data_IF_458393775985
#
_entry.id   IF_458393775985
#
_cell.length_a   1.000
_cell.length_b   1.000
_cell.length_c   1.000
_cell.angle_alpha   90.00
_cell.angle_beta   90.00
_cell.angle_gamma   90.00
#
_symmetry.space_group_name_H-M   'P 1'
#
loop_
_entity.id
_entity.type
_entity.pdbx_description
1 polymer ?
#
# COMPACT_ATOMS: atom_id res chain seq x y z
N UNK A 1 -20.15 -63.75 -8.93
CA UNK A 1 -19.27 -62.74 -8.46
C UNK A 1 -18.92 -61.68 -9.29
N UNK A 2 -19.54 -61.38 -10.49
CA UNK A 2 -18.95 -60.32 -10.91
C UNK A 2 -19.89 -59.06 -10.39
N UNK A 3 -21.02 -58.95 -9.96
CA UNK A 3 -21.81 -57.92 -9.50
C UNK A 3 -21.17 -57.49 -7.49
N UNK A 4 -20.53 -58.05 -7.22
CA UNK A 4 -19.83 -58.02 -5.90
C UNK A 4 -18.21 -56.93 -6.20
N UNK A 5 -17.46 -57.52 -7.45
CA UNK A 5 -16.37 -56.83 -7.62
C UNK A 5 -17.19 -55.22 -8.26
N UNK A 6 -17.70 -55.27 -8.63
CA UNK A 6 -18.33 -54.29 -9.37
C UNK A 6 -18.83 -53.46 -8.31
N UNK A 7 -19.67 -53.35 -7.88
CA UNK A 7 -19.93 -52.30 -6.30
C UNK A 7 -18.85 -51.90 -5.50
N UNK A 8 -18.03 -53.07 -5.64
CA UNK A 8 -16.44 -52.68 -4.89
C UNK A 8 -15.59 -51.18 -5.86
N UNK A 9 -15.22 -51.79 -6.79
CA UNK A 9 -14.70 -50.92 -7.48
C UNK A 9 -15.43 -49.45 -7.86
N UNK A 10 -16.85 -49.45 -7.76
CA UNK A 10 -17.42 -48.09 -7.95
C UNK A 10 -17.40 -47.59 -6.55
N UNK A 11 -17.66 -48.40 -5.55
CA UNK A 11 -17.46 -47.62 -3.84
C UNK A 11 -16.09 -46.50 -3.87
N UNK A 12 -14.76 -47.45 -4.43
CA UNK A 12 -13.28 -47.18 -4.49
C UNK A 12 -13.60 -45.80 -5.63
N UNK A 13 -14.00 -45.72 -6.50
CA UNK A 13 -13.92 -44.79 -7.29
C UNK A 13 -14.82 -43.12 -6.92
N UNK A 14 -15.80 -43.33 -6.22
CA UNK A 14 -16.63 -42.82 -5.79
C UNK A 14 -16.05 -42.04 -4.29
N UNK A 15 -15.52 -42.86 -3.50
CA UNK A 15 -14.10 -42.36 -2.67
C UNK A 15 -13.31 -41.49 -3.21
N UNK A 16 -12.76 -42.08 -4.07
CA UNK A 16 -11.49 -41.51 -4.58
C UNK A 16 -11.83 -39.95 -5.92
N UNK A 17 -12.93 -39.83 -6.23
CA UNK A 17 -13.99 -38.93 -6.43
C UNK A 17 -14.11 -37.60 -5.35
N UNK A 18 -14.55 -38.55 -4.27
CA UNK A 18 -14.89 -37.41 -3.17
C UNK A 18 -13.98 -36.60 -2.90
N UNK A 19 -12.66 -37.89 -2.69
CA UNK A 19 -11.51 -37.22 -1.83
C UNK A 19 -10.72 -35.93 -2.46
N UNK A 20 -11.06 -36.50 -4.51
CA UNK A 20 -10.14 -35.00 -5.33
C UNK A 20 -11.30 -33.96 -5.21
N UNK A 21 -13.01 -33.92 -4.77
CA UNK A 21 -13.20 -32.64 -5.00
C UNK A 21 -13.06 -32.22 -3.13
N UNK A 22 -12.84 -32.75 -2.24
CA UNK A 22 -12.42 -32.35 -0.95
C UNK A 22 -10.85 -31.30 -1.35
N UNK A 23 -10.13 -32.39 -2.17
CA UNK A 23 -9.16 -31.33 -1.91
C UNK A 23 -8.88 -30.01 -3.41
N UNK A 24 -10.13 -29.96 -4.18
CA UNK A 24 -10.29 -29.11 -4.93
C UNK A 24 -10.66 -27.84 -4.18
N UNK A 25 -11.59 -28.60 -3.29
CA UNK A 25 -12.59 -27.23 -2.22
C UNK A 25 -11.76 -26.58 -1.71
N UNK A 26 -10.42 -27.61 -0.92
CA UNK A 26 -10.29 -27.08 0.48
C UNK A 26 -8.91 -26.01 -0.49
N UNK A 27 -8.30 -25.94 -1.76
CA UNK A 27 -7.57 -24.82 -2.38
C UNK A 27 -8.44 -23.69 -3.37
N UNK A 28 -9.57 -23.96 -3.72
CA UNK A 28 -10.15 -22.87 -3.88
C UNK A 28 -10.59 -21.82 -2.71
N UNK A 29 -10.91 -22.78 -1.31
CA UNK A 29 -10.79 -21.94 0.08
C UNK A 29 -9.60 -20.95 0.15
N UNK A 30 -8.49 -21.68 0.29
CA UNK A 30 -6.97 -20.68 0.07
C UNK A 30 -6.98 -19.49 -0.78
N UNK A 31 -7.72 -19.59 -1.88
CA UNK A 31 -7.49 -19.09 -2.91
C UNK A 31 -8.26 -17.60 -2.66
N UNK A 32 -9.83 -18.15 -2.21
CA UNK A 32 -10.70 -17.08 -2.00
C UNK A 32 -10.29 -16.71 -0.48
N UNK A 33 -9.71 -16.89 0.55
CA UNK A 33 -9.38 -16.55 1.85
C UNK A 33 -8.13 -15.47 1.77
N UNK A 34 -7.60 -15.81 0.38
CA UNK A 34 -6.21 -14.92 -0.15
C UNK A 34 -6.67 -13.82 -0.36
N UNK A 35 -7.92 -13.85 -1.48
CA UNK A 35 -8.72 -12.95 -2.03
C UNK A 35 -9.06 -11.70 -0.32
N UNK A 36 -9.62 -12.12 0.21
CA UNK A 36 -10.17 -11.49 1.01
C UNK A 36 -9.02 -11.21 2.44
N UNK A 37 -8.00 -11.58 2.38
CA UNK A 37 -7.03 -10.75 3.35
C UNK A 37 -6.19 -9.98 2.20
N UNK A 38 -6.28 -9.94 1.08
CA UNK A 38 -5.63 -8.88 0.18
C UNK A 38 -6.67 -7.45 0.15
N UNK A 39 -7.65 -7.83 -0.12
CA UNK A 39 -9.00 -6.88 -0.35
C UNK A 39 -9.48 -6.44 1.28
N UNK A 40 -9.09 -6.70 2.40
CA UNK A 40 -9.59 -6.13 3.74
C UNK A 40 -8.11 -5.69 4.29
N UNK A 41 -7.25 -4.95 3.94
CA UNK A 41 -6.09 -4.20 4.12
C UNK A 41 -5.05 -4.50 5.20
N UNK A 42 -3.99 -5.29 4.68
CA UNK A 42 -2.55 -5.82 4.71
C UNK A 42 -2.14 -6.37 5.41
N UNK A 43 -2.48 -7.92 5.42
CA UNK A 43 -1.95 -9.10 5.60
C UNK A 43 -1.32 -10.03 4.40
N UNK A 44 -0.76 -8.78 3.73
CA UNK A 44 -0.08 -9.50 2.50
C UNK A 44 0.73 -10.60 2.42
N UNK A 45 1.71 -10.65 3.59
CA UNK A 45 2.54 -11.69 3.82
C UNK A 45 1.46 -12.98 3.65
N UNK A 46 0.58 -13.14 4.47
CA UNK A 46 -0.59 -14.58 5.00
C UNK A 46 -1.21 -14.60 3.14
N UNK A 47 -1.93 -13.27 2.82
CA UNK A 47 -2.30 -13.46 1.91
C UNK A 47 -1.21 -14.11 0.42
N UNK A 48 0.05 -13.85 0.39
CA UNK A 48 0.92 -14.68 -0.24
C UNK A 48 1.13 -16.25 0.14
N UNK A 49 1.00 -16.27 1.11
CA UNK A 49 1.63 -17.68 1.82
C UNK A 49 0.43 -18.75 0.92
N UNK A 50 -1.12 -17.84 1.16
CA UNK A 50 -2.33 -18.61 1.24
C UNK A 50 -1.98 -18.70 -0.42
N UNK A 51 -1.95 -17.59 -1.69
CA UNK A 51 -1.49 -17.60 -2.88
C UNK A 51 -0.79 -19.28 -3.75
N UNK A 52 0.40 -19.19 -2.79
CA UNK A 52 1.64 -19.88 -2.98
C UNK A 52 1.26 -21.26 -2.73
N UNK A 53 -0.03 -21.19 -1.72
CA UNK A 53 -0.41 -22.85 -1.28
C UNK A 53 -1.40 -23.31 -2.30
N UNK A 54 -2.22 -22.21 -3.08
CA UNK A 54 -3.36 -22.53 -4.04
C UNK A 54 -2.49 -22.86 -5.10
N UNK A 55 -1.96 -22.01 -5.88
CA UNK A 55 -0.93 -22.28 -6.80
C UNK A 55 -0.63 -23.76 -6.72
N UNK A 56 0.18 -24.23 -5.67
CA UNK A 56 0.66 -25.77 -5.63
C UNK A 56 -0.60 -26.90 -6.19
N UNK A 57 -1.49 -26.23 -6.07
CA UNK A 57 -2.95 -27.59 -6.04
C UNK A 57 -3.53 -27.07 -7.33
N UNK A 58 -3.42 -26.06 -7.64
CA UNK A 58 -4.41 -25.92 -8.97
C UNK A 58 -3.37 -25.71 -10.19
N UNK A 59 -4.39 -26.02 -10.98
CA UNK A 59 -3.64 -26.19 -12.46
C UNK A 59 -4.19 -25.35 -13.87
N UNK A 60 -3.43 -25.36 -14.58
CA UNK A 60 -3.59 -24.53 -15.86
C UNK A 60 -3.99 -22.67 -15.66
N UNK A 61 -4.86 -22.20 -16.29
CA UNK A 61 -5.50 -21.11 -15.55
C UNK A 61 -5.55 -20.29 -14.49
N UNK A 62 -5.83 -21.17 -13.13
CA UNK A 62 -6.26 -21.05 -12.04
C UNK A 62 -4.86 -20.77 -11.20
N UNK A 63 -3.78 -21.80 -11.51
CA UNK A 63 -2.25 -21.57 -11.06
C UNK A 63 -2.30 -20.01 -11.55
N UNK A 64 -2.08 -19.71 -12.75
CA UNK A 64 -2.09 -18.65 -13.12
C UNK A 64 -2.24 -17.44 -12.76
N UNK A 65 -3.90 -17.34 -12.12
CA UNK A 65 -4.50 -16.11 -11.37
C UNK A 65 -3.84 -16.47 -9.44
N UNK A 66 -3.90 -17.68 -9.15
CA UNK A 66 -3.14 -18.06 -8.16
C UNK A 66 -1.69 -17.18 -7.82
N UNK A 67 -0.38 -17.42 -8.86
CA UNK A 67 0.35 -16.61 -9.19
C UNK A 67 0.51 -15.18 -9.00
N UNK A 68 -0.54 -14.93 -10.15
CA UNK A 68 -0.76 -13.12 -10.06
C UNK A 68 -1.29 -12.46 -8.78
N UNK A 69 -2.31 -13.42 -7.89
CA UNK A 69 -2.09 -12.72 -6.39
C UNK A 69 -0.82 -12.79 -5.75
N UNK A 70 0.67 -14.05 -6.35
CA UNK A 70 1.78 -13.74 -5.40
C UNK A 70 2.07 -12.33 -5.80
N UNK A 71 2.72 -12.38 -7.24
CA UNK A 71 2.72 -10.82 -7.65
C UNK A 71 2.39 -9.58 -6.84
N UNK A 72 0.67 -9.96 -6.52
CA UNK A 72 0.57 -8.16 -6.28
C UNK A 72 0.49 -8.13 -4.51
N UNK A 73 0.63 -9.57 -4.06
CA UNK A 73 0.82 -9.44 -2.53
C UNK A 73 2.46 -8.68 -2.44
N UNK A 74 3.31 -9.02 -3.34
CA UNK A 74 5.01 -8.65 -3.72
C UNK A 74 4.68 -7.06 -3.58
N UNK A 75 3.86 -6.74 -4.75
CA UNK A 75 3.73 -4.93 -5.68
C UNK A 75 3.59 -4.16 -4.73
N UNK A 76 2.25 -4.75 -3.22
CA UNK A 76 2.00 -3.84 -2.16
C UNK A 76 2.88 -3.67 -1.38
N UNK A 77 3.87 -4.54 -1.15
CA UNK A 77 4.54 -4.59 -0.22
C UNK A 77 5.72 -4.09 -0.41
N UNK A 78 6.40 -3.48 -1.58
CA UNK A 78 7.26 -2.91 -2.77
C UNK A 78 8.09 -3.38 -3.35
N UNK A 79 8.18 -5.18 -3.10
CA UNK A 79 8.66 -5.44 -4.29
C UNK A 79 8.51 -5.99 -5.57
N UNK A 80 8.86 -4.76 -5.82
CA UNK A 80 8.59 -4.11 -7.18
C UNK A 80 9.82 -5.48 -8.11
N UNK A 81 10.49 -5.76 -7.94
CA UNK A 81 11.94 -6.66 -8.56
C UNK A 81 11.27 -8.08 -8.86
N UNK A 82 10.44 -7.96 -7.37
CA UNK A 82 10.21 -9.59 -6.97
C UNK A 82 8.86 -9.89 -7.68
N UNK A 83 8.02 -8.85 -7.64
CA UNK A 83 6.52 -9.07 -8.27
C UNK A 83 6.78 -9.09 -9.97
N UNK A 84 7.52 -8.28 -10.39
CA UNK A 84 7.66 -8.48 -11.83
C UNK A 84 8.25 -9.44 -12.32
N UNK A 85 9.36 -9.99 -11.51
CA UNK A 85 9.64 -11.95 -11.65
C UNK A 85 8.90 -12.83 -11.73
N UNK A 86 7.50 -12.42 -11.11
CA UNK A 86 6.07 -13.54 -10.38
C UNK A 86 5.42 -13.22 -11.83
N UNK A 87 5.13 -11.93 -12.35
CA UNK A 87 4.20 -11.57 -12.86
C UNK A 87 4.56 -11.77 -14.65
N UNK A 88 5.80 -11.25 -15.07
CA UNK A 88 5.74 -11.10 -16.27
C UNK A 88 5.65 -13.01 -16.85
N UNK A 89 6.34 -13.93 -16.35
CA UNK A 89 6.37 -14.88 -17.10
C UNK A 89 4.34 -15.38 -17.25
N UNK A 90 3.94 -15.10 -16.75
CA UNK A 90 1.95 -15.48 -16.76
C UNK A 90 1.68 -14.47 -17.92
N UNK A 91 2.58 -13.33 -18.53
CA UNK A 91 2.17 -12.52 -19.83
C UNK A 91 1.50 -13.62 -20.95
N UNK A 92 2.52 -14.98 -21.03
CA UNK A 92 2.57 -15.76 -22.40
C UNK A 92 1.03 -16.69 -21.88
N UNK A 93 0.16 -16.23 -20.61
CA UNK A 93 -0.25 -17.39 -20.52
C UNK A 93 -1.86 -16.56 -20.38
N UNK A 94 -2.78 -17.36 -21.15
CA UNK A 94 -4.31 -17.19 -20.57
C UNK A 94 -5.03 -17.38 -19.54
N UNK A 95 -5.54 -16.10 -19.05
CA UNK A 95 -6.40 -16.41 -17.84
C UNK A 95 -8.13 -17.37 -18.18
N UNK A 96 -8.50 -17.45 -16.66
CA UNK A 96 -9.88 -18.10 -17.17
C UNK A 96 -10.70 -16.91 -18.03
N UNK A 97 -11.49 -17.18 -18.57
CA UNK A 97 -13.02 -16.11 -19.15
C UNK A 97 -13.24 -15.50 -17.93
N UNK A 98 -13.72 -16.11 -17.18
CA UNK A 98 -14.07 -15.51 -15.80
C UNK A 98 -13.57 -14.27 -15.07
N UNK A 99 -12.14 -14.33 -15.61
CA UNK A 99 -11.13 -13.59 -14.97
C UNK A 99 -10.64 -12.60 -16.05
N UNK A 100 -11.53 -12.27 -17.51
CA UNK A 100 -11.38 -11.48 -18.53
C UNK A 100 -10.62 -10.10 -17.81
N UNK A 101 -11.43 -9.27 -16.74
CA UNK A 101 -10.64 -8.38 -16.26
C UNK A 101 -8.98 -8.00 -16.26
N UNK A 102 -8.64 -9.70 -15.21
CA UNK A 102 -7.05 -9.92 -14.93
C UNK A 102 -6.61 -9.74 -16.28
N UNK A 103 -7.20 -10.13 -17.07
CA UNK A 103 -6.41 -10.03 -18.76
C UNK A 103 -5.70 -8.56 -18.98
N UNK A 104 -6.58 -7.58 -18.47
CA UNK A 104 -6.26 -6.15 -18.77
C UNK A 104 -5.42 -5.82 -17.42
N UNK A 105 -5.64 -6.09 -16.19
CA UNK A 105 -5.10 -5.43 -14.94
C UNK A 105 -3.94 -5.81 -14.98
N UNK A 106 -3.41 -7.46 -15.17
CA UNK A 106 -2.03 -8.05 -15.36
C UNK A 106 -0.75 -7.23 -15.68
N UNK A 107 -0.98 -6.57 -16.92
CA UNK A 107 -0.11 -5.84 -17.60
C UNK A 107 -0.15 -4.64 -17.23
N UNK A 108 -1.22 -3.91 -16.64
CA UNK A 108 -1.00 -2.49 -15.86
C UNK A 108 -0.32 -2.90 -14.52
N UNK A 109 0.17 -4.13 -13.89
CA UNK A 109 0.48 -4.17 -12.37
C UNK A 109 2.05 -4.50 -13.01
N UNK A 110 1.74 -5.30 -13.82
CA UNK A 110 3.53 -5.00 -14.34
C UNK A 110 4.10 -4.28 -15.22
N UNK A 111 3.61 -2.95 -15.72
CA UNK A 111 4.34 -1.70 -16.10
C UNK A 111 4.02 -1.33 -14.90
N UNK A 112 3.28 -0.96 -14.02
CA UNK A 112 3.78 -0.64 -12.79
C UNK A 112 4.93 -0.90 -12.31
N UNK A 113 5.40 -2.23 -12.07
CA UNK A 113 6.68 -1.99 -11.18
C UNK A 113 7.59 -2.42 -11.94
N UNK A 114 7.87 -2.47 -13.88
CA UNK A 114 8.81 -2.07 -14.56
C UNK A 114 9.43 -0.23 -14.24
N UNK A 115 8.48 0.30 -14.36
CA UNK A 115 8.44 1.82 -14.13
C UNK A 115 9.31 2.10 -12.38
N UNK A 116 8.54 1.17 -12.21
CA UNK A 116 9.50 1.55 -10.18
C UNK A 116 10.75 1.32 -10.23
N UNK A 117 10.82 0.23 -11.47
CA UNK A 117 12.50 -0.57 -11.72
C UNK A 117 13.12 0.95 -12.69
N UNK A 118 12.54 1.40 -13.41
CA UNK A 118 13.11 2.26 -13.90
C UNK A 118 13.29 1.84 -15.35
N UNK A 119 12.59 0.61 -15.77
CA UNK A 119 12.35 -0.34 -16.94
C UNK A 119 11.21 1.05 -17.87
N UNK A 120 11.21 1.68 -18.27
CA UNK A 120 10.18 2.80 -18.62
C UNK A 120 9.76 2.47 -20.21
N UNK A 121 10.28 1.59 -20.92
CA UNK A 121 10.04 1.20 -22.39
C UNK A 121 9.31 0.11 -21.80
N UNK A 122 10.25 -1.02 -20.96
CA UNK A 122 8.97 -2.26 -21.05
C UNK A 122 7.82 -1.76 -20.32
N UNK A 123 7.79 -0.96 -19.37
CA UNK A 123 7.01 -0.60 -19.03
C UNK A 123 5.66 0.06 -19.79
N UNK A 124 6.02 1.14 -20.39
CA UNK A 124 4.93 1.35 -21.56
C UNK A 124 4.76 0.39 -22.42
N UNK A 125 5.06 -0.74 -22.85
CA UNK A 125 4.58 -1.99 -23.89
C UNK A 125 4.15 -2.43 -23.12
N UNK A 126 3.59 -2.83 -21.90
CA UNK A 126 3.19 -3.77 -21.40
C UNK A 126 1.82 -2.70 -20.47
N UNK A 127 1.72 -1.68 -20.66
CA UNK A 127 0.40 -0.83 -20.67
C UNK A 127 -0.02 -0.74 -21.81
N UNK A 128 0.61 -0.75 -22.87
CA UNK A 128 0.33 -0.73 -24.16
C UNK A 128 -0.76 -1.88 -24.09
N UNK A 129 -0.25 -3.12 -24.00
CA UNK A 129 -0.96 -4.19 -24.44
C UNK A 129 -2.20 -4.24 -23.64
N UNK A 130 -2.21 -3.61 -22.31
CA UNK A 130 -3.65 -3.84 -21.32
C UNK A 130 -4.65 -2.45 -22.02
N UNK A 131 -4.64 -1.61 -22.46
CA UNK A 131 -5.17 -0.76 -23.30
C UNK A 131 -5.59 -1.22 -24.03
N UNK A 132 -4.56 -2.27 -24.68
CA UNK A 132 -5.40 -2.28 -26.76
C UNK A 132 -6.37 -3.82 -26.18
N UNK A 133 -6.45 -4.59 -24.72
CA UNK A 133 -7.34 -5.39 -24.16
C UNK A 133 -8.18 -4.70 -23.44
N UNK A 134 -8.66 -3.77 -23.41
CA UNK A 134 -9.40 -2.79 -22.96
C UNK A 134 -9.35 -1.47 -23.81
N UNK A 135 -11.10 -1.55 -24.64
CA UNK A 135 -11.45 -0.27 -25.73
C UNK A 135 -11.85 0.69 -24.75
N UNK A 136 -11.24 1.34 -23.48
CA UNK A 136 -11.65 2.27 -22.71
C UNK A 136 -10.89 2.75 -22.10
N UNK A 137 -10.98 4.25 -21.26
CA UNK A 137 -10.32 4.47 -20.13
C UNK A 137 -10.03 3.70 -18.58
N UNK A 138 -9.67 3.46 -18.25
CA UNK A 138 -10.13 2.24 -17.02
C UNK A 138 -8.82 3.00 -15.76
N UNK A 139 -9.57 3.19 -14.15
CA UNK A 139 -9.30 3.47 -13.06
C UNK A 139 -7.63 3.01 -12.85
N UNK A 140 -7.87 1.40 -13.13
CA UNK A 140 -6.85 0.70 -12.60
C UNK A 140 -5.36 0.95 -13.48
N UNK A 141 -5.45 1.88 -14.67
CA UNK A 141 -4.52 1.90 -15.35
C UNK A 141 -3.97 3.25 -15.16
N UNK A 142 -4.19 3.85 -14.59
CA UNK A 142 -4.02 5.27 -14.17
C UNK A 142 -2.76 5.22 -13.53
N UNK A 143 -2.80 4.77 -12.22
CA UNK A 143 -1.22 4.56 -11.45
C UNK A 143 -0.08 3.97 -12.46
N UNK A 144 -0.11 2.85 -12.90
CA UNK A 144 1.07 3.00 -13.91
C UNK A 144 1.29 4.06 -14.93
N UNK A 145 0.28 4.56 -15.78
CA UNK A 145 0.72 5.88 -16.95
C UNK A 145 1.38 6.92 -15.85
N UNK A 146 0.63 6.96 -14.56
CA UNK A 146 1.16 8.45 -14.07
C UNK A 146 3.14 8.26 -13.68
N UNK A 147 2.93 6.96 -12.91
CA UNK A 147 4.53 6.38 -12.19
C UNK A 147 5.57 6.65 -13.72
N UNK A 148 4.62 5.96 -15.00
CA UNK A 148 5.43 6.06 -16.35
C UNK A 148 5.92 7.46 -16.65
N UNK A 149 4.65 8.38 -16.61
CA UNK A 149 4.78 9.72 -17.26
C UNK A 149 6.02 10.50 -16.33
N UNK A 150 5.95 10.05 -14.85
CA UNK A 150 6.95 10.97 -13.93
C UNK A 150 7.84 10.55 -14.13
N UNK A 151 8.25 9.40 -14.11
CA UNK A 151 9.66 8.92 -14.42
C UNK A 151 10.32 9.58 -15.57
N UNK A 152 9.67 9.83 -16.67
CA UNK A 152 10.34 10.43 -18.33
C UNK A 152 10.14 12.06 -17.34
N UNK A 153 10.12 12.54 -16.46
CA UNK A 153 9.97 13.93 -16.40
C UNK A 153 8.70 14.97 -17.72
N UNK A 154 7.70 14.18 -17.44
CA UNK A 154 6.18 14.69 -18.10
C UNK A 154 5.27 14.90 -17.32
N UNK A 155 5.69 15.70 -16.49
CA UNK A 155 4.76 16.15 -15.22
C UNK A 155 3.97 16.62 -15.00
N UNK A 156 3.23 17.60 -16.42
CA UNK A 156 2.42 18.03 -17.01
C UNK A 156 0.91 17.22 -17.58
N UNK A 157 1.65 15.79 -17.84
CA UNK A 157 0.93 15.22 -18.59
C UNK A 157 0.45 14.22 -17.60
N UNK A 158 1.12 13.37 -16.29
CA UNK A 158 0.63 13.53 -15.12
C UNK A 158 -0.06 13.69 -14.85
N UNK A 159 0.25 15.18 -13.76
CA UNK A 159 -0.86 15.76 -13.49
C UNK A 159 -2.05 15.96 -13.91
N UNK A 160 -2.54 16.53 -15.61
CA UNK A 160 -3.63 16.42 -16.23
C UNK A 160 -4.50 15.67 -16.27
N UNK A 161 -3.69 14.29 -16.47
CA UNK A 161 -4.13 12.37 -16.30
C UNK A 161 -4.56 12.83 -15.27
N UNK A 162 -4.07 12.72 -14.00
CA UNK A 162 -4.84 12.67 -12.44
C UNK A 162 -5.58 13.40 -12.20
N UNK A 163 -5.77 14.74 -12.88
CA UNK A 163 -7.05 15.51 -12.69
C UNK A 163 -8.56 15.33 -13.76
N UNK A 164 -8.09 15.16 -14.74
CA UNK A 164 -9.24 14.60 -15.81
C UNK A 164 -10.15 12.92 -15.14
N UNK A 165 -8.96 12.00 -14.57
CA UNK A 165 -9.38 10.87 -13.74
C UNK A 165 -9.53 11.03 -12.64
N UNK A 166 -9.67 12.22 -11.67
CA UNK A 166 -9.58 12.23 -9.91
C UNK A 166 -11.27 12.13 -9.96
N UNK A 167 -12.50 12.45 -10.73
CA UNK A 167 -13.99 12.24 -10.20
C UNK A 167 -14.00 10.32 -9.65
N UNK A 168 -13.41 9.69 -11.05
CA UNK A 168 -13.50 8.81 -11.38
C UNK A 168 -12.76 7.28 -10.51
N UNK A 169 -11.22 8.43 -9.77
CA UNK A 169 -10.92 7.30 -9.43
C UNK A 169 -11.40 7.61 -7.59
N UNK A 170 -12.30 8.93 -7.09
CA UNK A 170 -12.77 9.11 -6.10
C UNK A 170 -14.17 7.95 -6.08
N UNK A 171 -14.81 7.65 -7.02
CA UNK A 171 -15.86 7.25 -7.25
C UNK A 171 -15.74 5.77 -7.07
N UNK A 172 -14.52 5.38 -7.57
CA UNK A 172 -13.88 3.75 -7.58
C UNK A 172 -13.73 3.29 -6.13
N UNK A 173 -13.07 4.23 -5.49
CA UNK A 173 -12.47 4.58 -4.21
C UNK A 173 -10.93 3.75 -4.39
N UNK A 174 -10.62 4.56 -5.95
CA UNK A 174 -8.68 3.88 -6.13
C UNK A 174 -8.13 5.27 -5.67
N UNK A 175 -8.15 6.10 -5.34
CA UNK A 175 -7.34 7.30 -4.94
C UNK A 175 -6.21 6.87 -3.51
N UNK A 176 -5.77 6.00 -4.01
CA UNK A 176 -4.62 4.98 -2.73
C UNK A 176 -3.44 6.08 -2.73
N UNK A 177 -2.87 5.90 -1.40
CA UNK A 177 -1.71 6.47 -1.18
C UNK A 177 -0.66 7.02 -2.26
N UNK A 178 -0.30 5.54 -3.03
CA UNK A 178 0.74 6.04 -4.45
C UNK A 178 0.07 7.01 -5.23
N UNK A 179 -1.23 7.27 -5.72
CA UNK A 179 -1.92 7.70 -6.42
C UNK A 179 -1.44 9.48 -6.01
N UNK A 180 -1.62 9.67 -4.56
CA UNK A 180 -1.72 11.05 -3.95
C UNK A 180 -0.15 11.23 -3.88
N UNK A 181 1.00 10.55 -4.30
CA UNK A 181 2.17 10.53 -3.76
C UNK A 181 2.61 11.32 -4.83
N UNK A 182 2.38 10.37 -5.94
CA UNK A 182 2.97 11.29 -7.14
C UNK A 182 2.21 12.17 -8.27
N UNK A 183 1.10 12.67 -7.01
CA UNK A 183 0.40 14.26 -7.90
C UNK A 183 1.61 15.12 -6.96
N UNK A 184 1.83 14.80 -5.51
CA UNK A 184 2.21 15.73 -4.69
C UNK A 184 3.27 15.70 -5.44
N UNK A 185 4.31 14.56 -6.01
CA UNK A 185 5.89 14.91 -6.42
C UNK A 185 5.93 15.32 -7.66
N UNK A 186 4.82 14.97 -8.56
CA UNK A 186 4.43 16.27 -9.88
C UNK A 186 4.50 17.29 -10.08
N UNK A 187 3.40 17.85 -8.58
CA UNK A 187 3.61 19.40 -7.97
C UNK A 187 4.59 19.84 -7.77
N UNK A 188 5.65 19.23 -6.93
CA UNK A 188 6.57 19.25 -6.17
C UNK A 188 7.84 19.93 -7.37
N UNK A 189 7.97 19.19 -8.40
CA UNK A 189 8.64 19.25 -9.78
C UNK A 189 8.26 20.50 -10.83
N UNK A 190 7.01 20.68 -10.84
CA UNK A 190 6.44 21.77 -11.74
C UNK A 190 6.50 22.90 -11.17
N UNK A 191 6.13 23.13 -10.14
CA UNK A 191 6.49 24.71 -9.83
C UNK A 191 6.59 24.74 -8.03
N UNK A 192 7.37 24.46 -6.60
CA UNK A 192 7.15 23.65 -5.60
C UNK A 192 6.75 25.00 -4.58
N UNK A 193 7.03 26.31 -5.02
CA UNK A 193 6.87 27.42 -4.32
C UNK A 193 5.28 27.85 -4.56
N UNK A 194 4.73 27.76 -5.73
CA UNK A 194 3.17 27.98 -5.42
C UNK A 194 2.55 27.10 -4.99
N UNK A 195 2.75 25.68 -4.98
CA UNK A 195 1.82 24.13 -4.49
C UNK A 195 2.88 24.44 -3.05
N UNK A 196 3.17 24.83 -2.64
CA UNK A 196 4.10 24.32 -1.38
C UNK A 196 2.97 24.01 0.14
N UNK A 197 1.95 24.75 0.17
CA UNK A 197 0.94 24.18 0.89
C UNK A 197 0.30 22.53 0.32
N UNK A 198 -0.08 22.90 -0.59
CA UNK A 198 -0.24 21.15 -1.11
C UNK A 198 0.43 20.17 -1.15
N UNK A 199 1.44 20.35 -1.63
CA UNK A 199 3.16 19.78 -1.37
C UNK A 199 3.11 19.33 0.12
N UNK A 200 2.96 20.54 1.44
CA UNK A 200 2.96 20.07 2.45
C UNK A 200 2.03 19.11 3.34
N UNK A 201 0.61 19.56 2.89
CA UNK A 201 -0.30 18.87 3.74
C UNK A 201 -0.84 17.53 2.80
N UNK A 202 -0.06 17.15 1.84
CA UNK A 202 -0.20 15.81 1.31
C UNK A 202 0.65 15.00 1.82
N UNK A 203 2.11 15.58 1.91
CA UNK A 203 3.16 14.81 3.19
C UNK A 203 2.59 14.34 4.32
N UNK A 204 2.33 15.44 4.71
CA UNK A 204 2.21 14.84 6.55
C UNK A 204 0.56 14.22 6.10
N UNK A 205 -0.27 13.89 5.36
CA UNK A 205 -1.36 13.36 5.54
C UNK A 205 -0.50 11.84 4.70
N UNK A 206 0.23 11.66 4.15
CA UNK A 206 0.99 10.15 3.67
C UNK A 206 1.90 9.68 4.83
N UNK A 207 2.79 10.82 5.56
CA UNK A 207 3.43 10.10 6.31
C UNK A 207 2.40 9.60 7.71
N UNK A 208 3.61 8.65 8.49
CA UNK A 208 5.59 8.40 8.04
C UNK A 208 5.11 6.87 7.07
N UNK A 209 5.98 7.56 5.82
CA UNK A 209 6.12 6.73 4.54
C UNK A 209 7.20 5.35 5.13
N UNK A 210 6.81 4.18 4.69
CA UNK A 210 7.64 2.87 5.58
C UNK A 210 8.93 2.77 4.53
N UNK A 211 9.82 2.49 5.58
CA UNK A 211 11.30 2.18 5.18
C UNK A 211 11.75 1.42 4.40
N UNK A 212 10.91 0.68 3.91
CA UNK A 212 10.68 -0.19 2.94
C UNK A 212 10.55 0.37 1.57
N UNK A 213 9.93 1.12 1.42
CA UNK A 213 9.56 2.01 0.03
C UNK A 213 10.42 3.06 -0.12
N UNK A 214 11.22 3.75 1.36
CA UNK A 214 11.92 4.78 0.90
C UNK A 214 12.98 3.86 0.63
N UNK A 215 13.68 3.01 1.17
CA UNK A 215 14.93 2.18 0.55
C UNK A 215 14.67 1.26 -0.94
N UNK A 216 13.64 0.68 -1.12
CA UNK A 216 13.34 0.54 -2.52
C UNK A 216 13.48 2.18 -3.64
N UNK A 217 13.40 2.90 -3.24
CA UNK A 217 13.37 3.92 -4.28
C UNK A 217 14.59 5.05 -4.08
N UNK A 218 15.09 4.67 -2.89
CA UNK A 218 16.93 5.22 -2.98
C UNK A 218 17.58 4.20 -4.19
N UNK A 219 17.49 3.45 -4.21
CA UNK A 219 18.25 2.45 -5.05
C UNK A 219 17.39 2.69 -6.43
N UNK A 220 16.46 2.43 -6.53
CA UNK A 220 15.57 2.81 -8.08
C UNK A 220 15.12 3.95 -8.14
N UNK A 221 14.85 4.94 -7.62
CA UNK A 221 14.55 6.28 -7.95
C UNK A 221 14.79 7.35 -6.95
N UNK A 222 15.62 7.58 -6.98
CA UNK A 222 16.78 8.15 -5.84
C UNK A 222 16.24 10.14 -5.82
N UNK A 223 15.64 10.31 -6.79
CA UNK A 223 14.91 11.67 -6.63
C UNK A 223 13.57 11.71 -6.03
N UNK A 224 12.40 10.17 -6.02
CA UNK A 224 11.20 10.13 -5.31
C UNK A 224 11.48 10.11 -3.90
N UNK A 225 12.25 9.20 -3.67
CA UNK A 225 13.18 9.17 -2.66
C UNK A 225 13.18 10.18 -1.54
N UNK A 226 14.48 11.20 -2.85
CA UNK A 226 14.19 12.47 -1.52
C UNK A 226 12.68 13.72 -1.55
N UNK A 227 12.32 13.31 -2.30
CA UNK A 227 10.80 13.67 -2.24
C UNK A 227 10.11 13.51 -0.84
N UNK A 228 10.08 11.78 -0.59
CA UNK A 228 9.43 10.92 0.40
C UNK A 228 10.21 11.67 1.63
N UNK A 229 11.29 11.48 1.70
CA UNK A 229 12.63 12.41 2.53
C UNK A 229 12.34 13.22 3.53
N UNK A 230 11.73 14.27 2.35
CA UNK A 230 11.36 15.57 2.79
C UNK A 230 9.61 15.58 4.02
N UNK A 231 9.06 14.52 3.47
CA UNK A 231 7.96 14.13 4.35
C UNK A 231 7.83 13.31 5.43
N UNK A 232 9.16 12.56 5.54
CA UNK A 232 8.80 12.04 6.97
C UNK A 232 9.98 13.00 7.74
N UNK A 233 11.16 14.13 7.13
CA UNK A 233 11.36 15.22 8.00
C UNK A 233 10.38 15.92 8.60
N UNK A 234 9.32 16.30 7.77
CA UNK A 234 8.22 17.28 8.06
C UNK A 234 7.74 16.75 9.52
N UNK A 235 7.17 15.73 9.35
CA UNK A 235 6.75 15.05 10.34
C UNK A 235 7.58 14.78 11.38
N UNK A 236 8.67 14.54 11.49
CA UNK A 236 9.75 15.01 12.58
C UNK A 236 9.62 15.81 13.33
N UNK A 237 9.76 17.23 12.41
CA UNK A 237 10.08 18.57 13.06
C UNK A 237 8.49 18.82 13.86
N UNK A 238 7.20 18.26 13.45
CA UNK A 238 6.37 18.92 13.90
C UNK A 238 6.53 17.88 15.40
N UNK A 239 6.65 16.85 15.28
CA UNK A 239 6.65 16.09 16.75
C UNK A 239 7.43 16.79 17.75
N UNK A 240 8.69 17.41 17.12
CA UNK A 240 9.33 17.81 18.12
C UNK A 240 9.14 19.46 18.67
N UNK A 241 8.39 20.14 17.83
CA UNK A 241 7.88 21.32 18.15
C UNK A 241 6.46 20.86 19.06
N UNK A 242 5.85 20.06 19.06
CA UNK A 242 4.71 19.41 19.68
C UNK A 242 5.60 19.00 20.79
N UNK A 243 6.19 18.21 21.13
CA UNK A 243 6.94 17.78 22.80
C UNK A 243 7.22 19.19 22.98
N UNK A 244 8.46 19.71 22.37
CA UNK A 244 8.77 21.10 23.22
C UNK A 244 8.05 21.90 23.63
N UNK A 245 6.02 22.56 22.80
CA UNK A 245 5.30 22.98 23.58
C UNK A 245 4.55 22.58 24.76
N UNK A 246 5.10 21.07 24.65
CA UNK A 246 4.19 19.91 26.21
C UNK A 246 5.19 20.48 27.33
N UNK A 247 6.62 20.60 26.46
CA UNK A 247 7.61 20.67 27.79
C UNK A 247 7.22 22.13 28.36
N UNK A 248 7.03 22.78 27.38
CA UNK A 248 6.94 24.62 27.80
C UNK A 248 5.97 24.87 28.58
N UNK A 249 4.72 23.69 28.06
CA UNK A 249 3.51 24.15 29.12
C UNK A 249 3.66 23.47 30.45
N UNK A 250 4.16 22.58 30.40
CA UNK A 250 4.46 21.79 31.80
C UNK A 250 5.38 21.97 32.53
N UNK A 251 6.18 23.25 32.18
CA UNK A 251 7.10 23.69 32.87
C UNK A 251 6.21 25.14 33.35
N UNK A 252 5.51 25.65 32.82
CA UNK A 252 4.70 26.91 33.61
C UNK A 252 3.73 26.72 34.55
N UNK A 253 3.21 25.44 34.52
CA UNK A 253 2.13 25.12 35.50
C UNK A 253 2.86 24.42 36.47
N UNK A 254 3.82 23.98 36.78
CA UNK A 254 4.70 23.49 37.78
C UNK A 254 5.57 24.61 38.43
N UNK A 255 5.35 25.95 37.61
CA UNK A 255 6.21 27.66 38.81
C UNK A 255 4.39 28.05 39.34
N UNK A 256 3.54 27.82 38.60
CA UNK A 256 2.25 28.37 39.09
C UNK A 256 2.16 27.29 40.42
N UNK A 257 1.97 26.44 40.27
CA UNK A 257 1.80 25.37 41.81
C UNK A 257 2.76 25.82 42.22
N UNK A 258 3.81 25.89 42.14
CA UNK A 258 4.96 26.51 43.51
C UNK A 258 4.40 27.74 43.77
N UNK A 259 4.47 28.72 42.66
CA UNK A 259 3.44 30.01 43.59
C UNK A 259 2.45 29.82 44.36
N UNK A 260 1.37 29.21 43.91
CA UNK A 260 0.03 28.61 44.91
C UNK A 260 0.57 27.83 46.29
N UNK A 261 1.63 26.98 46.65
CA UNK A 261 2.32 26.86 47.57
C UNK A 261 3.07 27.43 48.69
N UNK A 262 3.18 28.70 47.79
CA UNK A 262 4.24 29.64 48.47
C UNK A 262 3.15 30.41 48.90
N UNK A 263 2.17 30.80 48.37
CA UNK A 263 1.07 32.04 48.63
C UNK A 263 0.39 31.21 49.81
N UNK A 264 0.12 29.99 49.90
CA UNK A 264 -0.96 29.16 51.31
C UNK A 264 -0.10 28.79 51.77
N UNK A 265 1.37 29.44 52.64
CA UNK A 265 2.09 29.13 54.03
C UNK A 265 1.31 30.37 54.44
N UNK A 266 0.76 30.09 55.50
CA UNK A 266 0.20 30.93 56.71
C UNK A 266 1.61 31.93 57.08
N UNK A 267 1.59 33.26 57.38
CA UNK A 267 2.25 34.12 58.12
C UNK A 267 2.57 33.68 59.27
N UNK A 268 3.86 33.42 59.86
CA UNK A 268 4.45 33.11 61.28
C UNK A 268 3.32 33.63 62.47
N UNK A 269 2.54 32.86 63.28
CA UNK A 269 1.64 33.07 64.20
C UNK A 269 2.74 33.85 65.17
N UNK A 270 2.40 35.21 65.42
CA UNK A 270 3.26 36.23 65.78
C UNK A 270 3.79 35.73 67.18
N UNK A 271 4.66 35.30 67.88
CA UNK A 271 5.25 34.83 68.60
C UNK A 271 4.88 35.40 70.10
N UNK A 272 3.22 34.49 71.00
CA UNK A 272 3.00 35.39 71.73
C UNK A 272 4.14 35.63 73.16
N UNK A 273 4.40 37.20 73.00
CA UNK A 273 5.28 37.58 74.10
C UNK A 273 4.15 37.01 75.38
N UNK A 274 5.23 36.19 76.06
CA UNK A 274 5.13 36.01 77.23
C UNK A 274 5.67 37.11 78.11
N UNK A 275 4.63 37.59 78.40
CA UNK A 275 5.02 38.38 79.39
C UNK A 275 5.33 37.96 80.91
N UNK A 276 6.45 38.23 81.16
CA UNK A 276 7.10 37.63 81.97
C UNK A 276 8.02 38.91 82.70
N UNK A 277 7.45 40.26 83.70
CA UNK A 277 7.81 40.73 84.32
C UNK A 277 7.27 42.13 84.92
N UNK A 278 6.52 41.76 86.35
CA UNK A 278 6.16 42.84 87.29
C UNK A 278 5.52 41.83 88.14
#
# INVERSE_FOLDING_TARGET
MGNVLFMSMLGVLLCAVMWVLLRLGRRWRYYNQACDLLGEGGENQRAEALFRRAARGLYGTHRTAALAGVGLCRMQRGGYAEAAAVLEPLMAQRLPRAMRLDEVVLPGHLALCLAMLGETSRARHWLGVAHERFGGRVTFLVLPEVAILCREGHLGAALKMMEDCWPLLLADGRVCSRIRLFRAFAQWKVDPERNTDFIFMTLLSLAPLPEWEMTFCREHWPVLADFMQMGNELVARQEAQRLQREAEWAARYAERDRELAASNREPPKPDGDDGSSG
#
